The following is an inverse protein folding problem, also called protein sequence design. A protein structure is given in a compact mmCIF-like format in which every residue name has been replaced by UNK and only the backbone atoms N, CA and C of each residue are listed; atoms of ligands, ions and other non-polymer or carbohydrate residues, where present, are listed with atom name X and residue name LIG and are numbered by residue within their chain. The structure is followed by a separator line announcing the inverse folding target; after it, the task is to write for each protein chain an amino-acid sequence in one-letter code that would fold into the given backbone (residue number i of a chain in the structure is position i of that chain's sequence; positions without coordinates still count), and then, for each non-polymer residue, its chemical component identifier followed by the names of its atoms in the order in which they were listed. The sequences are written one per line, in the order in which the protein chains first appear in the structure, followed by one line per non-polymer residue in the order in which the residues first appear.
data_IF_968358388402
#
_entry.id   IF_968358388402
#
_cell.length_a   1.000
_cell.length_b   1.000
_cell.length_c   1.000
_cell.angle_alpha   90.00
_cell.angle_beta   90.00
_cell.angle_gamma   90.00
#
_symmetry.space_group_name_H-M   'P 1'
#
loop_
_entity.id
_entity.type
_entity.pdbx_description
1 polymer ?
#
# COMPACT_ATOMS: atom_id res chain seq x y z
N UNK A 1 -17.39 -4.90 -0.29
CA UNK A 1 -15.91 -4.78 -0.49
C UNK A 1 -15.89 -6.00 -1.46
N UNK A 2 -14.92 -5.47 -2.66
CA UNK A 2 -13.65 -6.38 -3.72
C UNK A 2 -12.60 -7.12 -2.66
N UNK A 3 -12.06 -8.19 -2.71
CA UNK A 3 -10.87 -8.90 -2.79
C UNK A 3 -10.39 -8.91 -3.79
N UNK A 4 -9.05 -9.02 -3.81
CA UNK A 4 -8.27 -9.78 -5.07
C UNK A 4 -7.58 -10.84 -4.80
N UNK A 5 -7.58 -11.79 -5.25
CA UNK A 5 -6.55 -12.52 -5.23
C UNK A 5 -5.34 -12.72 -5.78
N UNK A 6 -4.36 -13.31 -4.60
CA UNK A 6 -2.90 -13.08 -4.67
C UNK A 6 -2.61 -14.42 -5.49
N UNK A 7 -1.44 -14.13 -5.91
CA UNK A 7 -0.71 -15.64 -6.61
C UNK A 7 -0.29 -16.68 -5.52
N UNK A 8 -0.09 -16.61 -4.49
CA UNK A 8 -0.62 -17.53 -3.45
C UNK A 8 -1.84 -18.00 -2.60
N UNK A 9 -2.68 -17.58 -3.19
CA UNK A 9 -4.23 -17.68 -3.01
C UNK A 9 -4.89 -16.76 -1.79
N UNK A 10 -3.96 -16.04 -0.97
CA UNK A 10 -4.59 -14.89 0.01
C UNK A 10 -5.42 -14.32 -0.59
N UNK A 11 -6.32 -13.95 0.03
CA UNK A 11 -7.55 -12.73 -0.26
C UNK A 11 -7.05 -11.34 0.13
N UNK A 12 -6.67 -10.15 -0.59
CA UNK A 12 -6.70 -9.15 -0.11
C UNK A 12 -7.76 -8.35 -0.32
N UNK A 13 -8.37 -7.62 0.63
CA UNK A 13 -9.27 -6.24 -0.07
C UNK A 13 -8.42 -4.84 -0.79
N UNK A 14 -9.47 -5.01 -1.88
CA UNK A 14 -8.90 -3.65 -2.88
C UNK A 14 -8.44 -2.51 -2.69
N UNK A 15 -9.36 -1.96 -1.36
CA UNK A 15 -9.01 -0.70 -0.63
C UNK A 15 -8.75 -0.55 1.32
N UNK A 16 -7.87 0.14 1.11
CA UNK A 16 -7.43 0.01 2.69
C UNK A 16 -6.87 1.45 3.39
N UNK A 17 -7.09 1.35 4.15
CA UNK A 17 -6.53 2.75 4.95
C UNK A 17 -5.01 3.02 5.19
N UNK A 18 -3.76 3.86 4.26
CA UNK A 18 -3.01 4.15 4.93
C UNK A 18 -2.02 5.00 5.69
N UNK A 19 -1.30 4.93 6.27
CA UNK A 19 -1.31 5.62 7.93
C UNK A 19 0.24 6.61 7.77
N UNK A 20 0.87 6.39 6.27
CA UNK A 20 1.85 7.09 6.12
C UNK A 20 1.90 8.92 6.48
N UNK A 21 2.59 9.28 7.25
CA UNK A 21 2.36 11.02 7.87
C UNK A 21 1.66 10.98 8.73
N UNK A 22 0.71 10.23 9.17
CA UNK A 22 -0.21 10.51 10.59
C UNK A 22 0.87 10.14 11.73
N UNK A 23 0.36 10.85 12.91
CA UNK A 23 0.76 11.29 13.72
C UNK A 23 0.48 9.90 14.13
N UNK A 24 1.20 9.30 16.00
CA UNK A 24 0.47 8.14 16.52
C UNK A 24 -1.07 8.73 16.75
N UNK A 25 -1.20 9.61 17.20
CA UNK A 25 -2.43 9.77 17.50
C UNK A 25 -3.83 9.67 16.19
N UNK A 26 -3.22 10.38 15.15
CA UNK A 26 -4.05 10.40 14.22
C UNK A 26 -4.01 8.78 13.25
N UNK A 27 -2.96 8.25 13.44
CA UNK A 27 -2.87 7.03 13.29
C UNK A 27 -4.01 5.85 13.75
N UNK A 28 -4.06 5.96 15.39
CA UNK A 28 -4.95 5.41 16.07
C UNK A 28 -6.34 5.48 15.61
N UNK A 29 -6.31 6.81 15.72
CA UNK A 29 -8.13 7.53 15.23
C UNK A 29 -8.38 6.58 13.93
N UNK A 30 -7.43 7.04 12.73
CA UNK A 30 -7.79 6.88 11.27
C UNK A 30 -7.86 5.29 11.21
N UNK A 31 -7.60 4.37 12.22
CA UNK A 31 -7.25 3.00 11.88
C UNK A 31 -8.95 2.75 12.37
N UNK A 32 -9.17 3.30 13.40
CA UNK A 32 -10.25 2.64 13.99
C UNK A 32 -11.80 3.22 13.47
N UNK A 33 -11.54 4.79 12.94
CA UNK A 33 -12.93 4.94 12.06
C UNK A 33 -13.01 4.36 10.69
N UNK A 34 -11.41 3.61 10.01
CA UNK A 34 -11.55 3.16 9.21
C UNK A 34 -12.27 1.95 9.29
N UNK A 35 -11.74 0.91 10.54
CA UNK A 35 -12.48 0.17 10.58
C UNK A 35 -14.17 -0.08 10.86
N UNK A 36 -14.50 1.08 11.49
CA UNK A 36 -16.33 0.70 11.88
C UNK A 36 -16.52 1.25 10.69
N UNK A 37 -16.03 1.89 9.67
CA UNK A 37 -17.07 2.56 8.43
C UNK A 37 -16.70 1.56 7.32
N UNK A 38 -16.19 0.01 8.11
CA UNK A 38 -15.98 -1.20 6.74
C UNK A 38 -14.87 -1.62 6.45
N UNK A 39 -13.94 -0.91 6.46
CA UNK A 39 -12.96 -1.36 5.92
C UNK A 39 -11.85 -2.47 7.19
N UNK A 40 -11.13 -3.15 5.72
CA UNK A 40 -10.49 -4.55 6.07
C UNK A 40 -8.80 -4.54 5.72
N UNK A 41 -8.35 -3.56 5.08
CA UNK A 41 -6.79 -3.45 5.22
C UNK A 41 -6.36 -1.98 5.50
N UNK A 42 -5.06 -2.34 6.28
CA UNK A 42 -4.45 -1.21 7.09
C UNK A 42 -3.30 -1.37 6.24
N UNK A 43 -2.77 -0.24 6.20
CA UNK A 43 -0.90 -0.09 5.65
C UNK A 43 -0.61 0.92 6.43
N UNK A 44 0.61 0.00 7.16
CA UNK A 44 1.83 1.04 7.70
C UNK A 44 3.09 0.52 7.11
N UNK A 45 4.04 1.02 8.38
CA UNK A 45 5.45 0.92 8.17
C UNK A 45 6.33 1.16 9.64
N UNK A 46 7.28 0.31 9.77
CA UNK A 46 7.77 0.45 11.08
C UNK A 46 8.31 1.75 10.78
N UNK A 47 9.02 2.57 10.02
CA UNK A 47 9.69 3.89 9.65
C UNK A 47 8.29 4.75 9.64
N UNK A 48 6.93 4.63 9.69
CA UNK A 48 6.45 5.70 10.04
C UNK A 48 6.14 6.14 11.36
N UNK A 49 7.15 4.81 12.24
CA UNK A 49 6.97 5.87 13.71
C UNK A 49 5.29 5.40 14.62
N UNK A 50 4.51 4.97 14.16
CA UNK A 50 3.36 4.84 14.57
C UNK A 50 2.65 3.30 14.53
N UNK A 51 3.49 2.55 14.02
CA UNK A 51 3.06 0.76 14.44
C UNK A 51 2.33 0.90 15.81
N UNK A 52 2.73 1.14 16.65
CA UNK A 52 2.13 1.08 18.35
C UNK A 52 0.60 1.40 18.33
N UNK A 53 0.29 2.86 18.01
CA UNK A 53 -0.72 3.46 17.65
C UNK A 53 -1.69 2.49 16.53
N UNK A 54 -1.28 2.07 15.24
CA UNK A 54 -2.39 1.12 14.29
C UNK A 54 -2.46 0.04 15.09
N UNK A 55 -1.76 -0.56 16.27
CA UNK A 55 -2.21 -1.74 16.96
C UNK A 55 -3.17 -1.38 17.57
N UNK A 56 -2.96 -0.19 18.33
CA UNK A 56 -4.04 0.55 19.58
C UNK A 56 -5.56 0.99 18.69
N UNK A 57 -5.67 1.23 17.81
CA UNK A 57 -6.43 1.31 16.94
C UNK A 57 -7.24 0.11 16.23
N UNK A 58 -6.73 -0.89 16.06
CA UNK A 58 -7.02 -2.16 15.87
C UNK A 58 -7.68 -2.87 17.20
N UNK A 59 -7.47 -3.25 18.02
CA UNK A 59 -7.74 -3.25 19.30
C UNK A 59 -8.99 -2.58 19.93
N UNK A 60 -8.86 -0.95 19.48
CA UNK A 60 -9.92 -0.30 20.25
C UNK A 60 -11.52 -0.45 18.90
N UNK A 61 -11.06 -1.11 17.86
CA UNK A 61 -12.29 -1.25 17.06
C UNK A 61 -13.28 -2.09 17.66
N UNK A 62 -12.93 -3.28 17.78
CA UNK A 62 -13.43 -4.76 18.56
C UNK A 62 -13.52 -5.30 17.19
N UNK A 63 -13.13 -5.56 16.11
CA UNK A 63 -13.24 -6.07 15.38
C UNK A 63 -12.36 -7.15 15.03
N UNK A 64 -12.79 -8.26 14.80
CA UNK A 64 -11.57 -9.23 14.56
C UNK A 64 -10.88 -9.38 14.42
N UNK A 65 -9.51 -9.89 15.04
CA UNK A 65 -7.96 -9.71 14.28
C UNK A 65 -8.37 -10.58 12.67
N UNK A 66 -8.69 -11.92 12.67
CA UNK A 66 -9.06 -12.60 11.69
C UNK A 66 -10.24 -12.06 10.49
N UNK A 67 -10.75 -10.96 10.76
CA UNK A 67 -11.42 -10.13 9.68
C UNK A 67 -10.53 -9.11 8.91
N UNK A 68 -9.36 -8.62 9.65
CA UNK A 68 -8.39 -7.07 9.19
C UNK A 68 -7.19 -7.77 8.17
N UNK A 69 -6.98 -7.37 7.97
CA UNK A 69 -5.91 -7.51 6.84
C UNK A 69 -5.04 -6.22 6.87
N UNK A 70 -3.88 -6.32 7.93
CA UNK A 70 -2.50 -5.96 8.29
C UNK A 70 -1.33 -6.36 7.13
N UNK A 71 -0.77 -4.95 6.45
CA UNK A 71 0.17 -5.14 5.81
C UNK A 71 1.11 -3.89 6.71
N UNK A 72 2.37 -4.18 6.71
CA UNK A 72 3.28 -3.39 7.34
C UNK A 72 4.75 -3.42 6.15
N UNK A 73 6.08 -3.03 6.56
CA UNK A 73 7.23 -2.89 5.80
C UNK A 73 7.95 -2.65 6.97
N UNK A 74 9.25 -3.30 6.23
CA UNK A 74 10.70 -3.35 7.04
C UNK A 74 11.37 -1.92 6.42
N UNK A 75 12.21 -1.19 7.01
CA UNK A 75 12.93 -0.10 6.53
C UNK A 75 14.24 -0.88 6.30
N UNK A 76 15.14 -0.18 5.48
CA UNK A 76 16.30 -1.02 5.12
C UNK A 76 17.24 -1.39 6.16
N UNK A 77 17.85 -0.25 7.48
CA UNK A 77 18.21 -0.81 8.38
C UNK A 77 17.82 -1.90 9.12
N UNK A 78 16.62 -2.34 9.06
CA UNK A 78 16.10 -3.79 9.31
C UNK A 78 16.42 -4.83 8.87
N UNK A 79 17.05 -5.13 7.70
CA UNK A 79 17.01 -6.00 6.56
C UNK A 79 17.86 -6.96 7.19
N UNK A 80 18.80 -6.86 7.88
CA UNK A 80 19.96 -7.55 8.60
C UNK A 80 19.76 -8.04 9.90
N UNK A 81 18.55 -7.49 10.71
CA UNK A 81 18.20 -7.34 11.68
C UNK A 81 17.45 -8.54 12.31
N UNK A 82 18.04 -10.17 12.74
CA UNK A 82 16.97 -11.40 12.69
C UNK A 82 15.48 -11.25 13.59
N UNK A 83 15.68 -10.29 14.44
CA UNK A 83 14.18 -9.85 15.40
C UNK A 83 13.26 -8.87 15.00
N UNK A 84 13.90 -8.44 13.58
CA UNK A 84 13.40 -7.25 13.22
C UNK A 84 11.48 -7.32 12.85
N UNK A 85 11.30 -8.58 12.42
CA UNK A 85 9.98 -9.08 12.30
C UNK A 85 8.97 -9.17 13.64
N UNK A 86 9.98 -10.02 14.69
CA UNK A 86 9.18 -9.88 16.30
C UNK A 86 9.21 -8.74 16.44
N UNK A 87 9.82 -7.74 16.63
CA UNK A 87 9.86 -6.65 16.96
C UNK A 87 8.79 -5.07 16.50
N UNK A 88 8.49 -6.04 15.37
CA UNK A 88 7.12 -5.08 14.51
C UNK A 88 6.00 -5.74 14.65
N UNK A 89 5.69 -7.15 15.16
CA UNK A 89 4.99 -7.87 15.38
C UNK A 89 5.04 -7.43 17.12
N UNK A 90 5.34 -7.18 17.76
CA UNK A 90 5.41 -6.30 19.01
C UNK A 90 4.53 -4.99 19.23
N UNK A 91 5.42 -4.24 18.40
CA UNK A 91 5.15 -3.30 18.01
C UNK A 91 3.77 -2.95 17.66
N UNK A 92 3.50 -3.53 16.47
CA UNK A 92 1.84 -3.76 16.16
C UNK A 92 0.84 -4.34 17.38
N UNK A 93 1.78 -5.19 18.68
CA UNK A 93 0.56 -6.17 19.76
C UNK A 93 0.07 -6.99 18.86
N UNK A 94 0.29 -7.91 17.73
CA UNK A 94 -0.51 -8.72 16.55
C UNK A 94 0.76 -10.25 16.40
N UNK A 95 0.26 -10.97 16.56
CA UNK A 95 0.75 -12.60 16.44
C UNK A 95 1.32 -12.97 15.20
N UNK A 96 0.66 -11.92 14.20
CA UNK A 96 1.12 -12.22 12.58
C UNK A 96 0.68 -10.64 12.03
N UNK A 97 1.18 -10.38 10.78
CA UNK A 97 0.85 -9.56 9.56
C UNK A 97 0.33 -10.59 8.54
N UNK A 98 -0.73 -10.17 7.65
CA UNK A 98 -1.39 -10.38 6.53
C UNK A 98 -0.26 -10.48 5.06
N UNK A 99 0.58 -9.16 5.40
CA UNK A 99 1.51 -9.22 4.35
C UNK A 99 2.68 -7.97 4.90
N UNK A 100 3.45 -8.51 4.57
CA UNK A 100 5.35 -7.64 5.12
C UNK A 100 5.90 -7.37 3.46
N UNK A 101 6.35 -6.20 3.60
CA UNK A 101 7.10 -6.12 2.88
C UNK A 101 8.64 -5.44 3.56
N UNK A 102 9.44 -5.66 1.60
CA UNK A 102 10.66 -4.66 1.91
C UNK A 102 10.45 -3.08 1.73
N UNK A 103 10.24 -1.77 2.16
CA UNK A 103 10.18 -0.85 2.08
C UNK A 103 11.17 -0.35 0.76
N UNK A 104 12.40 -0.23 0.42
CA UNK A 104 12.74 0.60 -0.54
C UNK A 104 14.01 -0.31 -0.47
N UNK A 105 14.66 -0.54 -2.07
CA UNK A 105 15.64 -1.24 -2.39
C UNK A 105 16.80 -0.39 -2.31
N UNK A 106 17.55 -0.53 -1.30
CA UNK A 106 18.72 0.31 -0.65
C UNK A 106 19.04 -1.01 0.37
N UNK A 107 20.50 -0.84 0.79
CA UNK A 107 20.95 -1.77 1.98
C UNK A 107 20.89 -3.05 1.56
N UNK A 108 21.08 -4.16 1.99
CA UNK A 108 20.72 -5.30 1.62
C UNK A 108 19.93 -5.99 2.03
N UNK A 109 19.19 -5.67 0.84
CA UNK A 109 17.65 -6.24 0.06
C UNK A 109 17.30 -7.40 0.05
N UNK A 110 18.51 -8.52 -0.56
CA UNK A 110 18.88 -9.69 -0.59
C UNK A 110 18.34 -10.85 0.63
N UNK A 111 19.86 -10.32 1.28
CA UNK A 111 19.23 -11.11 2.55
C UNK A 111 17.74 -10.51 3.20
N UNK A 112 17.69 -9.67 2.99
CA UNK A 112 16.27 -8.87 3.78
C UNK A 112 15.18 -9.50 3.10
N UNK A 113 15.00 -10.00 1.81
CA UNK A 113 13.67 -10.44 0.94
C UNK A 113 14.11 -12.15 1.25
N UNK A 114 14.96 -12.84 1.97
CA UNK A 114 15.12 -13.92 2.10
C UNK A 114 14.67 -14.18 3.55
N UNK A 115 14.91 -13.34 4.31
CA UNK A 115 14.46 -13.11 6.07
C UNK A 115 12.63 -13.23 6.38
N UNK A 116 12.13 -12.30 4.99
CA UNK A 116 10.52 -12.76 4.96
C UNK A 116 9.93 -13.73 4.11
N UNK A 117 10.90 -14.62 3.41
CA UNK A 117 10.44 -15.56 2.72
C UNK A 117 10.59 -16.94 4.06
N UNK A 118 11.76 -16.89 4.88
CA UNK A 118 11.60 -17.17 5.76
C UNK A 118 10.21 -17.52 7.37
N UNK A 119 10.05 -15.93 6.95
CA UNK A 119 8.79 -15.89 8.01
C UNK A 119 7.64 -15.90 7.13
N UNK A 120 7.42 -16.12 5.93
CA UNK A 120 5.97 -16.31 5.30
C UNK A 120 6.08 -18.20 5.83
N UNK A 121 7.55 -18.82 5.36
CA UNK A 121 7.22 -20.63 5.54
C UNK A 121 6.74 -20.82 6.80
N UNK A 122 7.51 -19.59 7.94
CA UNK A 122 7.20 -20.36 9.25
C UNK A 122 5.44 -19.78 9.80
N UNK A 123 5.16 -18.52 9.09
CA UNK A 123 3.52 -18.72 9.19
C UNK A 123 3.35 -17.15 9.92
N UNK A 124 4.34 -16.61 10.44
CA UNK A 124 4.27 -15.33 11.20
C UNK A 124 3.96 -14.31 9.85
N UNK A 125 4.09 -14.36 8.83
CA UNK A 125 3.65 -13.31 7.69
C UNK A 125 2.80 -14.23 6.21
N UNK A 126 1.53 -13.79 6.17
CA UNK A 126 0.93 -14.67 4.65
C UNK A 126 0.84 -14.31 3.96
N UNK A 127 1.51 -13.02 3.34
CA UNK A 127 2.00 -12.95 2.13
C UNK A 127 3.36 -11.81 2.28
N UNK A 128 4.24 -12.06 0.98
CA UNK A 128 5.05 -11.21 1.42
C UNK A 128 5.59 -9.80 -0.06
N UNK A 129 6.40 -8.90 -0.20
CA UNK A 129 6.11 -7.95 -1.26
C UNK A 129 6.87 -7.07 -1.11
N UNK A 130 7.85 -5.92 -1.88
CA UNK A 130 8.51 -5.20 -2.03
C UNK A 130 7.85 -3.98 -2.61
N UNK A 131 8.49 -2.64 -1.88
CA UNK A 131 7.69 -1.66 -1.94
C UNK A 131 8.76 -0.41 -2.75
N UNK A 132 8.32 -0.12 -3.89
CA UNK A 132 9.21 0.77 -4.46
C UNK A 132 10.58 -0.18 -5.58
N UNK A 133 9.78 -1.27 -5.22
CA UNK A 133 11.26 -1.66 -6.54
C UNK A 133 10.50 -1.61 -7.85
N UNK A 134 11.45 -1.13 -8.53
CA UNK A 134 11.00 -0.92 -10.03
C UNK A 134 12.16 -1.49 -10.87
N UNK A 135 12.23 -1.56 -12.25
CA UNK A 135 13.20 -2.07 -13.25
C UNK A 135 14.30 -2.82 -12.39
N UNK A 136 15.20 -2.86 -12.32
CA UNK A 136 16.59 -3.54 -11.69
C UNK A 136 16.16 -4.06 -10.69
N UNK A 137 16.11 -3.66 -9.98
CA UNK A 137 15.44 -3.68 -8.48
C UNK A 137 14.53 -5.07 -8.49
N UNK A 138 13.16 -5.08 -8.98
CA UNK A 138 12.17 -5.88 -9.09
C UNK A 138 12.64 -7.24 -10.08
N UNK A 139 13.88 -7.24 -11.00
CA UNK A 139 14.28 -8.38 -12.04
C UNK A 139 15.34 -9.22 -10.70
N UNK A 140 16.30 -8.28 -9.98
CA UNK A 140 17.01 -8.58 -9.34
C UNK A 140 16.42 -9.52 -8.05
N UNK A 141 15.26 -9.55 -7.45
CA UNK A 141 14.34 -10.15 -6.40
C UNK A 141 14.27 -11.00 -7.36
N UNK A 142 13.05 -11.15 -8.49
CA UNK A 142 12.25 -12.03 -9.06
C UNK A 142 13.65 -13.28 -9.57
N UNK A 143 14.68 -12.85 -10.00
CA UNK A 143 15.82 -13.73 -10.02
C UNK A 143 16.73 -14.50 -9.02
N UNK A 144 16.51 -14.38 -7.95
CA UNK A 144 16.80 -14.56 -6.95
C UNK A 144 15.87 -15.01 -5.73
N UNK A 145 14.65 -14.77 -5.99
CA UNK A 145 13.72 -14.92 -4.95
C UNK A 145 13.44 -17.03 -4.87
N UNK A 146 13.18 -17.42 -3.96
CA UNK A 146 12.67 -18.77 -3.90
C UNK A 146 10.70 -18.67 -3.60
N UNK A 147 10.49 -17.84 -3.44
CA UNK A 147 9.06 -17.27 -3.24
C UNK A 147 8.92 -16.00 -4.14
N UNK A 148 7.99 -15.95 -4.85
CA UNK A 148 7.34 -14.87 -5.83
C UNK A 148 6.81 -13.66 -5.09
N UNK A 149 7.05 -11.81 -5.01
CA UNK A 149 6.11 -11.38 -4.33
C UNK A 149 4.87 -11.18 -4.90
N UNK A 150 3.51 -11.38 -3.67
CA UNK A 150 2.65 -11.37 -4.21
C UNK A 150 2.29 -9.62 -4.77
N UNK A 151 3.09 -8.94 -3.61
CA UNK A 151 2.44 -7.54 -3.94
C UNK A 151 3.56 -6.76 -4.33
N UNK A 152 3.85 -5.56 -5.29
CA UNK A 152 4.86 -4.73 -5.27
C UNK A 152 3.85 -3.44 -5.56
N UNK A 153 4.60 -2.64 -4.31
CA UNK A 153 3.84 -1.34 -3.53
C UNK A 153 4.46 -0.02 -3.93
N UNK A 154 3.33 0.72 -4.93
CA UNK A 154 4.68 1.68 -5.65
C UNK A 154 3.50 3.49 -5.88
N UNK A 155 4.12 4.01 -5.84
CA UNK A 155 3.26 5.09 -6.55
C UNK A 155 2.76 5.06 -7.51
N UNK A 156 1.41 4.90 -7.84
CA UNK A 156 0.61 5.46 -9.32
C UNK A 156 -0.92 5.82 -8.83
N UNK A 157 -1.00 6.54 -9.84
CA UNK A 157 -2.51 7.12 -9.94
C UNK A 157 -2.29 7.47 -11.93
N UNK A 158 -3.55 8.14 -11.76
CA UNK A 158 -4.18 9.03 -13.33
C UNK A 158 -2.83 9.12 -13.91
N UNK A 159 -2.12 9.94 -13.47
CA UNK A 159 -0.93 10.90 -13.75
C UNK A 159 0.49 9.89 -14.31
N UNK A 160 0.09 8.61 -13.35
CA UNK A 160 1.17 8.26 -13.46
C UNK A 160 1.03 6.48 -13.37
N UNK A 161 0.75 5.66 -15.11
CA UNK A 161 -0.20 4.74 -14.52
C UNK A 161 0.64 3.18 -14.40
N UNK A 162 2.15 3.39 -14.14
CA UNK A 162 2.83 2.14 -14.16
C UNK A 162 3.11 0.88 -15.17
N UNK A 163 2.61 2.02 -16.59
CA UNK A 163 2.59 0.76 -17.70
C UNK A 163 3.86 -0.17 -17.82
N UNK A 164 5.23 0.36 -17.49
CA UNK A 164 6.30 -0.67 -17.42
C UNK A 164 6.23 -1.82 -16.64
N UNK A 165 5.78 -1.30 -15.26
CA UNK A 165 5.85 -2.29 -14.22
C UNK A 165 4.67 -3.24 -14.41
N UNK A 166 3.55 -3.01 -14.78
CA UNK A 166 2.42 -3.60 -15.10
C UNK A 166 2.33 -4.76 -16.26
N UNK A 167 3.56 -4.57 -17.10
CA UNK A 167 3.70 -5.56 -18.01
C UNK A 167 4.52 -6.44 -17.02
N UNK A 168 5.40 -6.44 -15.98
CA UNK A 168 6.05 -7.41 -15.07
C UNK A 168 5.41 -7.95 -14.47
N UNK A 169 4.50 -7.22 -13.53
CA UNK A 169 3.44 -7.54 -12.23
C UNK A 169 2.39 -8.41 -13.12
N UNK A 170 2.00 -8.64 -14.63
CA UNK A 170 0.86 -8.93 -14.72
C UNK A 170 2.11 -10.77 -15.53
N UNK A 171 2.50 -10.55 -15.89
CA UNK A 171 3.16 -11.69 -16.40
C UNK A 171 3.27 -12.62 -15.61
N UNK A 172 3.96 -12.11 -14.17
CA UNK A 172 3.89 -12.90 -12.60
C UNK A 172 3.29 -12.90 -11.62
N UNK A 173 1.82 -12.66 -12.26
CA UNK A 173 0.66 -12.45 -11.16
C UNK A 173 0.63 -11.70 -10.09
N UNK A 174 2.05 -10.82 -10.21
CA UNK A 174 2.33 -9.81 -8.39
C UNK A 174 0.79 -8.95 -8.89
N UNK A 175 0.50 -8.00 -7.55
CA UNK A 175 -0.91 -7.62 -7.37
C UNK A 175 0.06 -5.95 -7.54
N UNK A 176 -0.22 -4.99 -8.06
CA UNK A 176 -0.20 -3.46 -7.64
C UNK A 176 -0.71 -3.48 -6.36
N UNK A 177 0.06 -2.79 -5.77
CA UNK A 177 -0.53 -1.54 -4.23
C UNK A 177 0.07 -0.35 -4.43
N UNK A 178 -1.21 0.33 -4.51
CA UNK A 178 -0.78 2.27 -4.99
C UNK A 178 -0.72 2.99 -3.96
N UNK A 179 0.24 3.53 -3.50
CA UNK A 179 0.57 4.38 -2.86
C UNK A 179 0.20 5.90 -3.53
N UNK A 180 0.02 7.14 -2.41
CA UNK A 180 -0.56 8.63 -3.25
C UNK A 180 -1.07 8.01 -4.68
N UNK A 181 -2.53 7.56 -4.19
CA UNK A 181 -3.57 7.31 -5.10
C UNK A 181 -4.16 8.46 -5.63
N UNK A 182 -4.19 9.66 -4.65
CA UNK A 182 -4.52 10.80 -4.95
C UNK A 182 -3.54 11.94 -5.34
N UNK A 183 -2.68 11.54 -5.87
CA UNK A 183 -1.58 12.64 -6.43
C UNK A 183 -0.64 13.00 -5.19
N UNK A 184 -0.63 12.57 -4.08
CA UNK A 184 0.27 13.50 -3.19
C UNK A 184 -0.14 15.09 -2.45
N UNK A 185 -1.34 15.28 -2.78
CA UNK A 185 -2.18 16.45 -2.29
C UNK A 185 -2.03 17.69 -3.85
N UNK A 186 -1.84 16.87 -4.81
CA UNK A 186 -1.60 17.56 -6.27
C UNK A 186 -3.46 17.92 -7.03
N UNK A 187 -3.76 19.17 -6.57
CA UNK A 187 -5.01 19.52 -7.08
C UNK A 187 -5.12 19.48 -8.18
N UNK A 188 -4.51 19.75 -9.16
CA UNK A 188 -4.43 19.64 -10.44
C UNK A 188 -5.08 18.21 -11.05
N UNK A 189 -4.07 16.92 -9.98
CA UNK A 189 -5.27 15.73 -10.50
C UNK A 189 -6.84 15.65 -10.25
N UNK A 190 -7.26 16.07 -8.59
CA UNK A 190 -8.27 16.11 -8.00
C UNK A 190 -8.96 17.13 -9.30
N UNK A 191 -8.29 18.17 -9.56
CA UNK A 191 -9.17 19.07 -10.49
C UNK A 191 -9.12 18.80 -11.96
N UNK A 192 -8.78 17.83 -12.40
CA UNK A 192 -8.85 17.49 -14.07
C UNK A 192 -9.97 17.22 -14.78
N UNK A 193 -10.42 17.94 -15.22
CA UNK A 193 -11.56 17.59 -15.70
C UNK A 193 -12.60 17.05 -16.47
N UNK A 194 -11.19 16.05 -17.15
CA UNK A 194 -11.52 14.60 -17.04
C UNK A 194 -12.37 14.10 -16.37
N UNK A 195 -12.01 14.05 -15.06
CA UNK A 195 -12.26 13.33 -13.86
C UNK A 195 -12.79 13.60 -13.91
N UNK A 196 -13.30 15.12 -13.11
CA UNK A 196 -14.50 16.07 -12.59
C UNK A 196 -15.94 15.53 -13.28
N UNK A 197 -15.84 15.38 -15.03
CA UNK A 197 -16.75 15.45 -15.68
C UNK A 197 -17.09 13.79 -15.74
N UNK A 198 -16.34 12.84 -15.07
CA UNK A 198 -16.72 11.42 -14.86
C UNK A 198 -17.35 11.53 -13.47
N UNK A 199 -16.92 12.25 -12.26
CA UNK A 199 -17.76 12.16 -10.97
C UNK A 199 -18.67 12.85 -11.19
N UNK A 200 -19.68 13.90 -11.97
CA UNK A 200 -20.70 14.51 -12.24
C UNK A 200 -21.58 13.12 -12.90
N UNK A 201 -21.00 12.56 -13.54
CA UNK A 201 -21.69 11.59 -14.10
C UNK A 201 -22.53 10.58 -13.56
N UNK A 202 -21.65 10.53 -12.60
CA UNK A 202 -22.55 9.21 -11.20
C UNK A 202 -22.56 9.87 -10.01
N UNK A 203 -22.70 11.22 -9.66
CA UNK A 203 -22.51 12.08 -8.81
C UNK A 203 -21.44 11.27 -7.29
N UNK A 204 -20.35 11.20 -7.87
CA UNK A 204 -19.40 11.15 -7.31
C UNK A 204 -17.99 11.84 -7.49
N UNK A 205 -17.11 12.43 -5.91
CA UNK A 205 -16.43 13.06 -6.31
C UNK A 205 -15.49 12.55 -7.20
N UNK A 206 -14.02 13.32 -7.27
CA UNK A 206 -13.03 13.29 -8.42
C UNK A 206 -12.32 12.26 -7.44
N UNK A 207 -11.83 12.26 -6.07
CA UNK A 207 -11.43 11.04 -5.42
C UNK A 207 -12.37 9.94 -5.37
N UNK A 208 -13.09 9.64 -5.52
CA UNK A 208 -13.54 8.38 -5.89
C UNK A 208 -13.68 7.96 -6.87
N UNK A 209 -14.03 9.33 -7.83
CA UNK A 209 -13.31 8.21 -9.15
C UNK A 209 -11.61 7.81 -9.54
N UNK A 210 -11.58 8.35 -8.98
CA UNK A 210 -10.00 8.42 -8.75
C UNK A 210 -9.74 6.30 -7.93
N UNK A 211 -10.10 6.69 -6.93
CA UNK A 211 -10.07 5.22 -6.13
C UNK A 211 -10.69 4.35 -7.10
N UNK A 212 -11.99 4.63 -7.86
CA UNK A 212 -12.81 3.87 -8.20
C UNK A 212 -11.88 2.94 -9.37
N UNK A 213 -10.71 4.26 -10.13
CA UNK A 213 -10.22 3.89 -11.45
C UNK A 213 -9.13 2.77 -10.88
N UNK A 214 -8.29 2.82 -9.62
CA UNK A 214 -7.55 2.10 -9.21
C UNK A 214 -7.98 0.47 -9.11
N UNK A 215 -9.49 0.83 -8.20
CA UNK A 215 -9.86 -0.74 -8.75
C UNK A 215 -10.37 -1.67 -9.76
N UNK A 216 -10.71 -0.85 -10.76
CA UNK A 216 -10.90 -1.71 -11.89
C UNK A 216 -9.91 -1.63 -12.78
N UNK A 217 -8.72 -1.18 -12.49
CA UNK A 217 -6.93 -1.53 -12.83
C UNK A 217 -6.84 -2.66 -12.50
N UNK A 218 -7.40 -3.76 -11.60
CA UNK A 218 -6.75 -4.29 -10.53
C UNK A 218 -5.97 -4.17 -9.57
N UNK A 219 -5.85 -2.82 -9.19
CA UNK A 219 -5.24 -2.34 -8.29
C UNK A 219 -5.90 -2.35 -6.86
N UNK A 220 -4.81 -2.68 -5.90
CA UNK A 220 -5.16 -2.54 -4.36
C UNK A 220 -4.77 -0.91 -4.09
N UNK A 221 -5.81 -0.19 -3.23
CA UNK A 221 -5.59 0.94 -3.18
C UNK A 221 -5.33 1.20 -1.75
N UNK A 222 -4.57 2.51 -1.40
CA UNK A 222 -4.72 2.87 -0.08
C UNK A 222 -4.13 4.21 0.55
N UNK A 223 -5.57 4.89 0.18
CA UNK A 223 -5.58 6.39 0.40
C UNK A 223 -5.13 6.53 2.00
N UNK A 224 -4.41 7.23 2.33
CA UNK A 224 -4.58 8.02 3.97
C UNK A 224 -5.49 9.19 4.17
N UNK A 225 -5.90 9.87 5.26
CA UNK A 225 -6.53 10.70 5.35
C UNK A 225 -6.60 11.08 7.38
N UNK A 226 -6.55 11.51 8.13
CA UNK A 226 -6.89 12.04 9.22
C UNK A 226 -8.39 12.41 9.06
N UNK A 227 -8.96 12.45 8.62
CA UNK A 227 -10.32 12.93 8.50
C UNK A 227 -11.53 12.13 8.12
N UNK A 228 -12.39 11.99 8.87
CA UNK A 228 -13.09 11.28 9.34
C UNK A 228 -14.08 10.84 7.95
N UNK A 229 -14.49 12.08 7.42
CA UNK A 229 -15.46 12.37 6.20
C UNK A 229 -14.88 11.85 5.06
N UNK A 230 -13.59 12.03 5.05
CA UNK A 230 -12.61 11.59 4.08
C UNK A 230 -12.66 9.88 3.98
N UNK A 231 -12.39 9.40 5.16
CA UNK A 231 -12.03 8.25 5.51
C UNK A 231 -13.39 7.70 4.56
N UNK A 232 -14.67 8.12 5.01
CA UNK A 232 -15.60 7.22 4.85
C UNK A 232 -16.24 7.27 3.48
N UNK A 233 -16.26 8.82 2.93
CA UNK A 233 -16.30 8.96 1.42
C UNK A 233 -15.19 8.43 0.49
N UNK A 234 -13.82 7.84 0.96
CA UNK A 234 -12.73 6.80 0.09
C UNK A 234 -13.42 5.65 0.32
N UNK A 235 -14.56 5.21 0.71
CA UNK A 235 -14.86 3.76 0.98
C UNK A 235 -15.80 3.81 -0.29
N UNK A 236 -16.55 4.74 0.22
CA UNK A 236 -18.00 4.47 -0.97
C UNK A 236 -17.61 4.86 -2.38
N UNK A 237 -17.27 3.99 -2.77
CA UNK A 237 -16.88 3.34 -4.55
C UNK A 237 -17.18 2.04 -4.70
N UNK A 238 -18.21 1.76 -3.89
CA UNK A 238 -18.47 -0.01 -4.30
C UNK A 238 -20.17 0.25 -5.17
N UNK A 239 -20.49 1.14 -5.10
CA UNK A 239 -22.02 1.07 -5.76
C UNK A 239 -22.22 2.25 -6.92
N UNK A 240 -21.20 1.94 -7.91
CA UNK A 240 -20.99 2.34 -9.54
C UNK A 240 -19.81 1.70 -9.70
N UNK A 241 -19.62 1.32 -11.15
CA UNK A 241 -19.34 0.97 -12.17
C UNK A 241 -18.70 2.14 -13.35
N UNK A 242 -17.20 2.07 -13.44
CA UNK A 242 -16.75 3.09 -14.70
C UNK A 242 -17.11 2.06 -15.83
N UNK A 243 -17.49 2.78 -17.02
CA UNK A 243 -17.60 2.06 -18.47
C UNK A 243 -16.03 2.14 -18.83
N UNK A 244 -15.84 1.45 -19.59
CA UNK A 244 -14.71 1.29 -20.76
C UNK A 244 -14.36 2.60 -21.63
N UNK A 245 -15.19 3.36 -21.78
CA UNK A 245 -15.21 4.67 -22.50
C UNK A 245 -14.37 5.49 -21.24
N UNK A 246 -15.21 5.88 -19.72
CA UNK A 246 -14.90 6.32 -18.50
C UNK A 246 -12.83 5.80 -18.45
N UNK A 247 -12.75 4.53 -18.42
CA UNK A 247 -11.41 4.33 -18.64
C UNK A 247 -10.76 4.53 -19.19
N UNK A 248 -11.00 4.44 -20.42
CA UNK A 248 -9.87 5.15 -21.61
C UNK A 248 -9.77 6.54 -21.63
N UNK A 249 -11.05 7.28 -21.04
CA UNK A 249 -10.59 8.71 -20.63
C UNK A 249 -9.37 9.24 -19.82
N UNK A 250 -9.62 8.36 -18.77
CA UNK A 250 -8.87 8.20 -17.63
C UNK A 250 -7.63 8.08 -17.97
N UNK A 251 -7.09 7.03 -18.55
CA UNK A 251 -5.43 6.59 -19.18
C UNK A 251 -5.12 7.48 -20.08
N UNK A 252 -5.97 8.09 -21.11
CA UNK A 252 -5.42 9.27 -22.07
C UNK A 252 -4.81 10.26 -21.12
N UNK A 253 -5.32 10.58 -19.84
CA UNK A 253 -4.80 11.69 -18.69
C UNK A 253 -3.45 11.31 -18.42
N UNK A 254 -2.52 10.64 -18.43
CA UNK A 254 -1.37 9.90 -18.11
C UNK A 254 -0.34 11.10 -18.66
N UNK A 255 0.39 11.57 -17.60
CA UNK A 255 1.79 12.28 -17.98
C UNK A 255 3.00 11.61 -18.04
N UNK A 256 2.89 10.34 -17.92
CA UNK A 256 4.22 9.91 -16.64
C UNK A 256 4.67 10.97 -16.11
N UNK A 257 3.94 11.39 -15.22
CA UNK A 257 4.18 12.90 -14.08
C UNK A 257 4.18 12.09 -12.56
N UNK A 258 5.99 11.39 -12.06
CA UNK A 258 5.63 11.07 -10.66
C UNK A 258 5.81 12.23 -9.77
N UNK A 259 5.88 12.27 -8.36
CA UNK A 259 6.01 12.86 -7.39
C UNK A 259 6.98 12.54 -6.15
N UNK A 260 7.39 11.11 -6.66
CA UNK A 260 8.67 10.83 -5.53
C UNK A 260 9.60 10.28 -6.77
N UNK A 261 10.73 10.83 -7.13
CA UNK A 261 11.90 10.22 -7.68
C UNK A 261 12.51 9.97 -6.94
N UNK A 262 13.20 8.18 -7.22
CA UNK A 262 14.12 7.77 -6.04
C UNK A 262 15.64 7.65 -6.99
N UNK A 263 17.02 8.66 -5.94
CA UNK A 263 17.78 9.02 -6.40
C UNK A 263 18.83 8.22 -5.61
N UNK A 264 19.78 7.82 -6.37
CA UNK A 264 20.99 6.67 -5.78
C UNK A 264 21.10 7.31 -3.83
N UNK A 265 20.98 8.79 -3.95
CA UNK A 265 21.76 9.75 -2.73
C UNK A 265 20.47 9.59 -2.03
N UNK A 266 19.19 9.36 -2.33
CA UNK A 266 18.07 8.83 -1.48
C UNK A 266 18.26 7.33 -1.07
N UNK A 267 18.82 6.04 -2.10
CA UNK A 267 18.88 4.66 -1.78
C UNK A 267 19.85 4.97 -0.50
N UNK A 268 20.91 5.69 -0.35
CA UNK A 268 22.28 5.81 0.28
C UNK A 268 22.50 6.14 1.79
N UNK A 269 21.14 6.95 2.11
CA UNK A 269 20.70 7.95 3.08
C UNK A 269 19.78 6.43 3.52
N UNK A 270 18.60 6.41 3.29
CA UNK A 270 17.59 5.27 3.37
C UNK A 270 18.30 4.29 4.20
N UNK A 271 19.58 3.49 3.40
CA UNK A 271 20.53 2.58 4.01
C UNK A 271 21.13 2.43 5.64
N UNK A 272 20.88 3.78 5.61
CA UNK A 272 21.71 4.23 6.83
C UNK A 272 21.10 4.83 7.83
N UNK A 273 19.70 5.29 7.54
CA UNK A 273 18.90 5.64 8.65
C UNK A 273 18.07 4.38 9.76
N UNK A 274 18.05 4.94 10.70
CA UNK A 274 17.48 4.36 11.41
C UNK A 274 15.95 4.77 11.98
N UNK A 275 15.09 4.25 12.11
CA UNK A 275 13.73 5.16 12.72
C UNK A 275 13.63 5.33 14.12
N UNK A 276 13.18 6.30 14.65
CA UNK A 276 12.78 6.18 16.01
C UNK A 276 11.51 5.99 16.55
N UNK A 277 11.80 4.98 16.91
CA UNK A 277 10.07 4.17 17.09
C UNK A 277 9.49 4.98 18.44
N UNK A 278 8.20 4.84 18.43
CA UNK A 278 7.18 5.45 19.51
C UNK A 278 7.79 4.43 20.93
N UNK A 279 7.91 5.08 22.00
CA UNK A 279 8.03 4.61 23.44
C UNK A 279 6.65 3.80 23.67
#
# INVERSE_FOLDING_TARGET
MNNFELNNGVLIPSVGIGTFMLSPFDAENSVYEALKDGYRLIDTANAYVNEKAVGRGIKKSGVDRSEIFVSTKLWPTEYSNKNAINETLERLGLDYVDLLFLHQPAGNYIDGYKMIEEAYKNGKVRAIGVSNFEGEYLDEILSKCEIKPQVVQVECHPYFTQDKLRKITDKENIKIMSWYPLGHGDKSLIEDETIKRIGQKYGKTPAQIILKWHISMGFIVIPGSKNKEHIKDNFNIFDFELTKDDMSKIEKINKNKRYYTRTKEALDRFAKFYPKYED
#
